data_IF_446648682215
#
_entry.id   IF_446648682215
#
_cell.length_a   1.000
_cell.length_b   1.000
_cell.length_c   1.000
_cell.angle_alpha   90.00
_cell.angle_beta   90.00
_cell.angle_gamma   90.00
#
_symmetry.space_group_name_H-M   'P 1'
#
loop_
_entity.id
_entity.type
_entity.pdbx_description
1 polymer ?
#
# COMPACT_ATOMS: atom_id res chain seq x y z
N UNK A 1 6.72 18.87 5.63
CA UNK A 1 6.30 18.93 7.03
C UNK A 1 5.78 20.33 7.26
N UNK A 2 6.04 21.06 6.30
CA UNK A 2 4.77 22.54 7.33
C UNK A 2 3.62 22.15 6.65
N UNK A 3 2.97 21.71 5.59
CA UNK A 3 1.66 20.97 5.32
C UNK A 3 1.16 20.36 6.90
N UNK A 4 1.51 19.96 7.12
CA UNK A 4 1.60 19.22 8.80
C UNK A 4 1.98 20.01 10.14
N UNK A 5 1.78 21.06 9.75
CA UNK A 5 2.21 22.08 10.68
C UNK A 5 3.58 21.74 11.72
N UNK A 6 4.51 21.07 10.90
CA UNK A 6 5.93 20.50 11.70
C UNK A 6 7.38 21.17 10.76
N UNK A 7 8.00 21.20 11.42
CA UNK A 7 9.58 22.01 11.14
C UNK A 7 10.63 21.24 11.36
N UNK A 8 11.82 21.44 10.63
CA UNK A 8 12.94 20.17 10.57
C UNK A 8 13.51 21.03 12.34
N UNK A 9 14.36 20.16 12.72
CA UNK A 9 14.71 20.76 14.21
C UNK A 9 16.50 21.23 13.80
N UNK A 10 16.88 22.28 13.64
CA UNK A 10 17.94 22.94 13.13
C UNK A 10 19.55 22.00 13.43
N UNK A 11 20.35 21.67 12.44
CA UNK A 11 21.52 20.44 12.51
C UNK A 11 20.85 19.45 12.33
N UNK A 12 19.86 18.94 12.22
CA UNK A 12 19.50 17.57 11.51
C UNK A 12 19.83 17.65 10.16
N UNK A 13 20.79 16.27 9.93
CA UNK A 13 20.78 16.18 8.95
C UNK A 13 20.05 14.76 8.19
N UNK A 14 19.13 15.44 6.95
CA UNK A 14 18.40 14.38 6.21
C UNK A 14 18.81 13.38 5.53
N UNK A 15 18.44 12.06 5.55
CA UNK A 15 18.08 11.03 4.38
C UNK A 15 18.58 11.38 3.21
N UNK A 16 19.83 10.86 2.61
CA UNK A 16 19.42 10.94 0.83
C UNK A 16 19.28 10.22 0.30
N UNK A 17 17.62 10.78 -0.26
CA UNK A 17 16.55 9.96 -1.42
C UNK A 17 16.99 10.21 -2.36
N UNK A 18 16.37 9.14 -3.48
CA UNK A 18 15.63 9.59 -4.26
C UNK A 18 13.91 10.11 -4.29
N UNK A 19 13.75 11.50 -4.61
CA UNK A 19 12.72 12.10 -4.46
C UNK A 19 12.08 12.25 -5.72
N UNK A 20 10.64 11.77 -5.97
CA UNK A 20 9.89 12.28 -7.17
C UNK A 20 9.58 13.22 -7.51
N UNK A 21 10.28 14.13 -8.69
CA UNK A 21 9.70 15.08 -8.94
C UNK A 21 8.68 15.81 -10.51
N UNK A 22 7.89 16.38 -10.01
CA UNK A 22 7.08 17.10 -11.12
C UNK A 22 7.37 18.45 -11.63
N UNK A 23 7.66 18.57 -12.74
CA UNK A 23 8.29 19.54 -13.28
C UNK A 23 7.28 20.00 -14.88
N UNK A 24 7.33 21.26 -15.59
CA UNK A 24 6.74 21.61 -16.30
C UNK A 24 8.59 21.40 -17.69
N UNK A 25 7.86 21.40 -18.36
CA UNK A 25 8.87 20.96 -19.53
C UNK A 25 7.87 21.67 -20.63
N UNK A 26 8.27 22.62 -21.79
CA UNK A 26 7.13 23.62 -22.88
C UNK A 26 5.84 23.16 -22.57
N UNK A 27 5.41 23.24 -21.66
CA UNK A 27 3.75 23.62 -21.30
C UNK A 27 3.23 22.15 -20.60
N UNK A 28 4.27 21.00 -20.63
CA UNK A 28 3.32 19.99 -20.39
C UNK A 28 4.31 19.50 -18.83
N UNK A 29 3.49 18.78 -18.26
CA UNK A 29 3.68 18.40 -17.06
C UNK A 29 4.56 16.77 -17.14
N UNK A 30 6.17 17.20 -16.79
CA UNK A 30 6.78 15.28 -17.13
C UNK A 30 6.96 15.60 -15.06
N UNK A 31 7.19 14.38 -15.46
CA UNK A 31 7.95 13.20 -14.11
C UNK A 31 8.73 13.03 -14.10
N UNK A 32 9.77 12.89 -12.74
CA UNK A 32 11.60 12.61 -13.17
C UNK A 32 11.90 12.54 -11.41
N UNK A 33 13.14 11.99 -11.16
CA UNK A 33 13.40 12.27 -9.86
C UNK A 33 15.05 12.81 -9.65
N UNK A 34 14.57 13.55 -8.31
CA UNK A 34 16.02 13.88 -8.08
C UNK A 34 16.76 13.12 -6.61
N UNK A 35 17.84 13.45 -6.61
CA UNK A 35 18.54 13.17 -5.10
C UNK A 35 18.06 14.70 -4.32
N UNK A 36 17.27 14.33 -2.72
CA UNK A 36 16.80 15.12 -2.04
C UNK A 36 17.55 14.70 -0.81
N UNK A 37 17.01 15.56 -0.34
CA UNK A 37 17.23 15.07 1.60
C UNK A 37 15.87 14.93 1.85
N UNK A 38 15.29 13.77 2.50
CA UNK A 38 14.06 13.27 3.19
C UNK A 38 14.57 13.57 4.99
N UNK A 39 13.56 13.97 5.80
CA UNK A 39 13.54 13.87 7.17
C UNK A 39 12.59 12.93 7.72
N UNK A 40 12.82 12.07 9.17
CA UNK A 40 11.48 11.77 9.55
C UNK A 40 11.09 12.58 10.60
N UNK A 41 9.84 11.88 10.96
CA UNK A 41 9.87 12.56 12.11
C UNK A 41 10.21 13.11 13.41
N UNK A 42 11.19 12.22 13.67
CA UNK A 42 11.61 12.36 14.88
C UNK A 42 12.67 13.63 14.88
N UNK A 43 13.27 13.90 13.46
CA UNK A 43 13.75 14.98 13.08
C UNK A 43 13.08 16.26 13.06
N UNK A 44 11.95 16.11 13.19
CA UNK A 44 11.06 17.42 13.28
C UNK A 44 10.25 17.62 14.47
N UNK A 45 10.13 19.26 14.51
CA UNK A 45 8.96 19.49 15.84
C UNK A 45 8.09 20.18 15.58
N UNK A 46 6.85 20.39 16.47
CA UNK A 46 5.44 21.01 15.78
C UNK A 46 4.30 20.27 16.64
N UNK A 47 3.51 20.06 15.48
CA UNK A 47 2.03 19.50 16.08
C UNK A 47 2.13 17.97 16.40
N UNK A 48 1.86 17.18 17.07
CA UNK A 48 1.56 16.15 17.22
C UNK A 48 1.17 15.25 15.61
N UNK A 49 1.18 13.96 15.43
CA UNK A 49 1.44 13.61 14.36
C UNK A 49 0.33 12.52 14.87
N UNK A 50 -0.99 12.30 14.01
CA UNK A 50 -1.68 11.10 14.66
C UNK A 50 -1.03 9.92 14.45
N UNK A 51 -0.58 8.54 15.24
CA UNK A 51 -0.02 7.33 14.68
C UNK A 51 -0.86 6.94 13.41
N UNK A 52 -0.55 6.08 13.05
CA UNK A 52 -0.81 5.31 11.28
C UNK A 52 -1.99 4.64 11.88
N UNK A 53 -3.55 4.42 10.99
CA UNK A 53 -4.43 4.62 11.62
C UNK A 53 -4.05 2.83 11.33
N UNK A 54 -4.44 1.62 12.63
CA UNK A 54 -3.75 0.21 12.61
C UNK A 54 -6.05 -0.12 12.00
N UNK A 55 -5.50 -1.30 11.07
CA UNK A 55 -6.65 -1.93 10.31
C UNK A 55 -6.71 -3.29 10.80
N UNK A 56 -8.01 -3.86 10.92
CA UNK A 56 -8.17 -4.98 10.99
C UNK A 56 -7.97 -5.91 9.87
N UNK A 57 -7.54 -7.20 9.71
CA UNK A 57 -7.32 -7.70 8.40
C UNK A 57 -8.78 -8.08 7.91
N UNK A 58 -9.68 -7.98 8.21
CA UNK A 58 -11.18 -8.51 7.96
C UNK A 58 -11.41 -6.91 7.36
N UNK A 59 -11.33 -6.05 7.54
CA UNK A 59 -11.19 -4.62 7.21
C UNK A 59 -10.41 -4.04 5.70
N UNK A 60 -9.52 -4.56 5.71
CA UNK A 60 -8.58 -4.72 4.91
C UNK A 60 -9.28 -5.58 3.55
N UNK A 61 -9.77 -6.40 4.03
CA UNK A 61 -10.40 -7.85 2.82
C UNK A 61 -11.91 -6.71 2.73
N UNK A 62 -12.74 -6.12 3.72
CA UNK A 62 -14.04 -5.50 2.64
C UNK A 62 -14.08 -4.48 2.27
N UNK A 63 -12.53 -3.57 2.81
CA UNK A 63 -12.43 -2.50 1.88
C UNK A 63 -11.60 -2.81 0.35
N UNK A 64 -11.07 -3.86 0.21
CA UNK A 64 -10.30 -4.33 -0.80
C UNK A 64 -11.55 -4.88 -1.67
N UNK A 65 -12.55 -5.39 -1.55
CA UNK A 65 -13.08 -6.28 -2.45
C UNK A 65 -14.09 -4.75 -3.24
N UNK A 66 -14.80 -3.88 -2.39
CA UNK A 66 -15.41 -2.41 -2.23
C UNK A 66 -14.57 -1.65 -3.24
N UNK A 67 -13.31 -1.54 -3.42
CA UNK A 67 -12.49 -0.91 -4.20
C UNK A 67 -11.81 -1.57 -5.43
N UNK A 68 -12.19 -2.44 -5.94
CA UNK A 68 -11.78 -3.64 -6.41
C UNK A 68 -12.30 -3.46 -7.93
N UNK A 69 -11.65 -2.92 -9.08
CA UNK A 69 -11.96 -2.35 -10.36
C UNK A 69 -13.00 -3.33 -10.92
N UNK A 70 -12.97 -4.94 -10.83
CA UNK A 70 -13.89 -5.84 -11.31
C UNK A 70 -14.62 -6.46 -10.14
N UNK A 71 -15.50 -7.08 -10.32
CA UNK A 71 -16.42 -8.42 -9.35
C UNK A 71 -15.90 -9.09 -8.78
N UNK A 72 -15.76 -9.87 -7.49
CA UNK A 72 -14.65 -10.71 -6.70
C UNK A 72 -16.08 -11.84 -6.08
N UNK A 73 -15.58 -12.60 -6.35
CA UNK A 73 -16.73 -13.88 -6.18
C UNK A 73 -15.90 -14.94 -5.37
N UNK A 74 -16.48 -15.57 -4.18
CA UNK A 74 -15.97 -17.09 -3.65
C UNK A 74 -15.97 -18.40 -4.24
N UNK A 75 -14.99 -18.76 -4.67
CA UNK A 75 -15.03 -20.40 -5.15
C UNK A 75 -14.23 -21.51 -4.85
N UNK A 76 -14.99 -22.57 -4.48
CA UNK A 76 -14.67 -23.72 -4.26
C UNK A 76 -13.67 -24.51 -5.60
N UNK A 77 -14.07 -23.63 -6.42
CA UNK A 77 -13.37 -24.96 -8.01
C UNK A 77 -12.17 -24.45 -8.46
N UNK A 78 -11.25 -23.43 -7.50
CA UNK A 78 -10.28 -23.12 -8.19
C UNK A 78 -9.61 -24.04 -8.31
N UNK A 79 -8.34 -24.69 -9.71
CA UNK A 79 -7.45 -25.55 -9.40
C UNK A 79 -6.69 -25.53 -8.42
N UNK A 80 -5.45 -26.79 -7.66
CA UNK A 80 -5.12 -26.73 -7.08
C UNK A 80 -3.60 -25.84 -6.39
N UNK A 81 -3.58 -25.31 -5.42
CA UNK A 81 -2.50 -24.31 -5.22
C UNK A 81 -2.70 -22.84 -5.82
N UNK A 82 -3.94 -22.80 -6.78
CA UNK A 82 -4.63 -21.42 -6.88
C UNK A 82 -5.52 -20.97 -5.99
N UNK A 83 -4.98 -19.59 -5.49
CA UNK A 83 -5.48 -18.71 -4.28
C UNK A 83 -6.47 -18.14 -5.00
N UNK A 84 -6.42 -17.48 -5.58
CA UNK A 84 -7.33 -16.09 -6.78
C UNK A 84 -7.05 -16.28 -8.12
N UNK A 85 -7.93 -15.52 -9.04
CA UNK A 85 -7.79 -15.79 -10.24
C UNK A 85 -8.70 -14.91 -10.25
N UNK A 86 -7.86 -13.97 -11.57
CA UNK A 86 -8.95 -13.45 -12.33
C UNK A 86 -9.20 -14.17 -13.53
N UNK A 87 -10.30 -13.71 -14.30
CA UNK A 87 -10.64 -14.56 -15.25
C UNK A 87 -11.16 -13.30 -16.08
N UNK A 88 -9.82 -12.87 -17.93
CA UNK A 88 -10.10 -11.63 -18.50
C UNK A 88 -11.96 -11.79 -19.05
N UNK A 89 -12.45 -13.26 -19.17
CA UNK A 89 -13.32 -13.33 -20.48
C UNK A 89 -14.93 -12.78 -19.75
N UNK A 90 -14.80 -13.02 -18.53
CA UNK A 90 -15.79 -12.34 -17.33
C UNK A 90 -15.68 -11.06 -16.54
N UNK A 91 -14.15 -10.29 -16.98
CA UNK A 91 -13.61 -9.63 -16.04
C UNK A 91 -14.23 -9.77 -14.54
N UNK A 92 -13.79 -11.11 -14.16
CA UNK A 92 -14.24 -11.35 -12.41
C UNK A 92 -12.62 -12.13 -11.79
N UNK A 93 -12.91 -11.39 -10.59
CA UNK A 93 -11.73 -12.42 -9.57
C UNK A 93 -12.41 -13.39 -8.66
N UNK A 94 -11.94 -14.25 -9.27
CA UNK A 94 -12.43 -15.63 -8.19
C UNK A 94 -11.78 -16.09 -6.68
N UNK A 95 -11.78 -15.90 -5.67
CA UNK A 95 -11.24 -16.63 -4.65
C UNK A 95 -11.19 -17.60 -3.82
N UNK A 96 -10.42 -18.33 -3.60
CA UNK A 96 -10.59 -19.54 -3.03
C UNK A 96 -11.40 -19.92 -1.51
N UNK A 97 -12.32 -20.24 -1.59
CA UNK A 97 -12.38 -20.43 -0.06
C UNK A 97 -11.50 -20.80 1.28
N UNK A 98 -12.14 -20.60 2.09
CA UNK A 98 -11.25 -21.19 3.99
C UNK A 98 -9.69 -20.83 3.64
N UNK A 99 -9.50 -19.77 2.63
CA UNK A 99 -7.77 -19.63 2.98
C UNK A 99 -7.88 -18.60 4.05
N UNK A 100 -6.65 -18.63 5.18
CA UNK A 100 -6.65 -17.50 5.92
C UNK A 100 -6.59 -15.87 5.92
N UNK A 101 -6.77 -14.48 6.79
CA UNK A 101 -7.21 -13.57 6.29
C UNK A 101 -5.93 -13.03 5.40
N UNK A 102 -4.73 -13.19 5.96
CA UNK A 102 -3.46 -12.72 5.56
C UNK A 102 -3.20 -12.95 3.88
N UNK A 103 -3.78 -14.19 3.59
CA UNK A 103 -3.31 -14.82 2.27
C UNK A 103 -4.19 -14.24 1.66
N UNK A 104 -6.05 -14.50 2.16
CA UNK A 104 -7.05 -13.85 1.06
C UNK A 104 -6.77 -12.24 0.66
N UNK A 105 -5.95 -11.49 1.81
CA UNK A 105 -5.88 -10.21 1.45
C UNK A 105 -4.99 -10.46 0.13
N UNK A 106 -3.87 -10.81 0.37
CA UNK A 106 -2.85 -11.25 -0.33
C UNK A 106 -3.01 -11.22 -1.98
N UNK A 107 -4.31 -12.37 -1.96
CA UNK A 107 -4.43 -13.00 -3.07
C UNK A 107 -5.70 -11.82 -4.08
N UNK A 108 -6.53 -11.48 -2.96
CA UNK A 108 -7.05 -10.19 -3.51
C UNK A 108 -6.86 -9.09 -4.63
N UNK A 109 -5.50 -8.74 -3.52
CA UNK A 109 -5.03 -7.23 -3.98
C UNK A 109 -3.87 -7.86 -5.58
N UNK A 110 -3.22 -8.86 -5.37
CA UNK A 110 -2.48 -9.24 -6.72
C UNK A 110 -3.64 -9.55 -7.96
N UNK A 111 -4.69 -9.86 -7.54
CA UNK A 111 -5.39 -10.05 -8.96
C UNK A 111 -6.53 -8.85 -9.39
N UNK A 112 -6.63 -8.02 -8.00
CA UNK A 112 -6.89 -7.04 -8.70
C UNK A 112 -5.84 -6.04 -9.47
N UNK A 113 -4.44 -6.19 -8.99
CA UNK A 113 -3.61 -5.47 -9.84
C UNK A 113 -3.55 -6.29 -10.96
N UNK A 114 -3.37 -7.61 -11.60
CA UNK A 114 -3.62 -8.63 -12.46
C UNK A 114 -4.91 -7.35 -13.56
N UNK A 115 -6.14 -7.26 -12.72
CA UNK A 115 -7.22 -6.61 -13.08
C UNK A 115 -6.84 -5.13 -14.16
N UNK A 116 -6.37 -4.71 -13.63
CA UNK A 116 -5.83 -3.56 -13.53
C UNK A 116 -5.12 -3.10 -14.75
N UNK A 117 -4.26 -3.77 -14.81
CA UNK A 117 -3.06 -4.40 -16.40
C UNK A 117 -4.12 -4.68 -17.45
N UNK A 118 -5.30 -4.95 -17.09
CA UNK A 118 -5.74 -6.24 -18.17
C UNK A 118 -6.86 -4.31 -18.79
N UNK A 119 -6.05 -3.41 -19.89
CA UNK A 119 -6.73 -2.26 -20.26
C UNK A 119 -7.45 -2.42 -21.61
N UNK A 120 -6.11 -4.02 -22.59
CA UNK A 120 -6.96 -3.67 -24.15
C UNK A 120 -6.96 -5.66 -24.24
N UNK A 121 -7.12 -6.05 -25.46
CA UNK A 121 -6.25 -7.09 -25.82
C UNK A 121 -5.96 -8.08 -25.72
N UNK A 122 -4.43 -7.17 -25.26
CA UNK A 122 -3.15 -7.61 -25.20
C UNK A 122 -2.61 -7.67 -24.03
N UNK A 123 -3.67 -8.12 -22.87
CA UNK A 123 -3.66 -8.62 -21.81
C UNK A 123 -3.11 -9.87 -21.64
N UNK A 124 -1.80 -9.99 -21.06
CA UNK A 124 -0.59 -11.16 -20.50
C UNK A 124 -0.73 -10.99 -18.76
N UNK A 125 -1.12 -12.01 -18.68
CA UNK A 125 -0.82 -12.53 -16.99
C UNK A 125 0.34 -13.03 -16.77
N UNK A 126 0.99 -13.56 -17.91
CA UNK A 126 2.80 -13.68 -17.14
C UNK A 126 3.43 -12.35 -16.95
N UNK A 127 3.11 -11.81 -18.15
CA UNK A 127 3.78 -10.45 -18.25
C UNK A 127 3.29 -9.61 -16.92
N UNK A 128 2.63 -9.31 -16.08
CA UNK A 128 2.10 -8.74 -15.33
C UNK A 128 2.15 -9.71 -14.10
N UNK A 129 2.94 -10.88 -14.03
CA UNK A 129 2.37 -11.76 -12.83
C UNK A 129 3.54 -11.28 -11.81
N UNK A 130 4.92 -10.54 -11.91
CA UNK A 130 6.07 -9.88 -11.04
C UNK A 130 5.25 -8.75 -10.69
N UNK A 131 4.93 -7.85 -11.51
CA UNK A 131 4.22 -6.37 -11.22
C UNK A 131 3.04 -6.56 -9.97
N UNK A 132 2.26 -7.55 -10.53
CA UNK A 132 0.68 -7.98 -9.21
C UNK A 132 1.66 -8.66 -8.25
N UNK A 133 2.62 -9.29 -8.00
CA UNK A 133 2.93 -9.59 -6.87
C UNK A 133 4.06 -8.63 -6.40
N UNK A 134 4.13 -8.07 -6.40
CA UNK A 134 5.41 -6.63 -5.64
C UNK A 134 4.27 -5.75 -5.81
N UNK A 135 2.98 -5.52 -6.14
CA UNK A 135 2.01 -4.64 -5.78
C UNK A 135 1.42 -5.21 -4.65
N UNK A 136 1.03 -6.64 -4.60
CA UNK A 136 0.70 -7.52 -3.15
C UNK A 136 1.36 -7.13 -2.02
N UNK A 137 2.66 -7.06 -2.24
CA UNK A 137 3.87 -6.68 -0.93
C UNK A 137 3.69 -5.86 -0.55
N UNK A 138 3.50 -4.48 -1.59
CA UNK A 138 3.43 -3.20 -1.02
C UNK A 138 1.97 -2.57 -0.54
N UNK A 139 0.65 -3.44 -0.45
CA UNK A 139 -0.12 -3.18 0.25
C UNK A 139 0.20 -3.70 1.44
N UNK A 140 0.29 -5.54 1.44
CA UNK A 140 0.96 -6.33 2.88
C UNK A 140 1.56 -4.98 3.42
N UNK A 141 2.53 -4.67 3.05
CA UNK A 141 3.72 -4.15 3.80
C UNK A 141 3.53 -2.68 4.56
N UNK A 142 2.34 -1.96 3.69
CA UNK A 142 1.87 -0.84 3.88
C UNK A 142 0.91 -0.69 5.20
N UNK A 143 0.15 -1.82 5.47
CA UNK A 143 -0.47 -2.02 6.77
C UNK A 143 0.15 -2.95 7.53
N UNK A 144 0.91 -3.54 7.61
CA UNK A 144 1.49 -4.27 8.65
C UNK A 144 1.51 -5.81 9.09
N UNK A 145 1.23 -5.93 7.69
CA UNK A 145 0.65 -7.81 7.57
C UNK A 145 1.79 -8.43 7.80
N UNK A 146 2.13 -9.24 8.17
CA UNK A 146 3.91 -10.36 8.25
C UNK A 146 4.10 -10.46 5.97
N UNK A 147 5.05 -9.99 6.15
CA UNK A 147 5.49 -10.15 4.60
C UNK A 147 6.39 -11.01 4.59
N UNK A 148 7.04 -11.87 5.87
CA UNK A 148 7.90 -13.11 5.72
C UNK A 148 7.41 -14.13 4.62
N UNK A 149 6.76 -14.28 3.84
CA UNK A 149 5.97 -15.48 3.08
C UNK A 149 6.32 -14.76 1.58
N UNK A 150 6.72 -13.30 1.19
CA UNK A 150 7.43 -12.85 0.10
C UNK A 150 8.32 -13.41 -0.49
N UNK A 151 8.85 -13.95 -1.34
CA UNK A 151 10.37 -14.38 -2.04
C UNK A 151 10.60 -13.52 -3.25
N UNK A 152 11.24 -12.78 -2.86
CA UNK A 152 11.18 -11.99 -4.82
C UNK A 152 12.51 -12.52 -5.46
N UNK A 153 13.23 -13.74 -5.34
CA UNK A 153 14.54 -14.75 -6.05
C UNK A 153 13.80 -14.58 -7.62
N UNK A 154 13.01 -14.97 -7.91
CA UNK A 154 12.21 -14.79 -8.89
C UNK A 154 11.91 -13.62 -9.80
N UNK A 155 11.77 -12.40 -9.12
CA UNK A 155 11.49 -11.18 -9.88
C UNK A 155 13.06 -10.76 -10.22
N UNK A 156 13.93 -11.15 -9.11
CA UNK A 156 15.21 -10.36 -9.07
C UNK A 156 15.96 -11.60 -10.65
N UNK A 157 15.81 -13.22 -10.64
CA UNK A 157 16.11 -13.69 -11.74
C UNK A 157 15.33 -13.22 -12.99
N UNK A 158 14.31 -12.69 -13.23
CA UNK A 158 13.60 -12.32 -14.33
C UNK A 158 14.16 -11.10 -14.90
N UNK A 159 14.13 -9.47 -13.51
CA UNK A 159 14.57 -8.33 -14.17
C UNK A 159 15.76 -7.76 -13.60
N UNK A 160 16.21 -8.69 -12.88
CA UNK A 160 18.32 -8.56 -12.31
C UNK A 160 18.67 -8.09 -13.21
N UNK A 161 18.78 -8.69 -14.21
CA UNK A 161 19.69 -8.80 -15.42
C UNK A 161 19.61 -8.00 -16.73
N UNK A 162 18.21 -7.07 -16.61
CA UNK A 162 17.68 -6.43 -17.41
C UNK A 162 18.08 -5.25 -18.07
N UNK A 163 18.39 -4.53 -18.75
CA UNK A 163 18.41 -3.05 -18.98
C UNK A 163 17.99 -2.09 -18.26
N UNK A 164 18.61 -1.13 -18.08
CA UNK A 164 18.31 0.27 -16.74
C UNK A 164 16.78 0.45 -17.56
N UNK A 165 16.33 0.68 -18.77
CA UNK A 165 14.91 1.16 -19.27
C UNK A 165 13.86 -0.04 -18.86
N UNK A 166 14.16 -1.32 -18.84
CA UNK A 166 13.50 -2.87 -19.16
C UNK A 166 13.20 -2.60 -17.74
N UNK A 167 14.05 -1.86 -16.49
CA UNK A 167 14.03 -2.37 -14.85
C UNK A 167 13.19 -1.01 -14.51
N UNK A 168 13.13 0.11 -14.93
CA UNK A 168 12.59 1.17 -14.98
C UNK A 168 11.42 1.01 -15.39
N UNK A 169 10.64 0.46 -16.87
CA UNK A 169 9.45 0.25 -17.36
C UNK A 169 8.84 -0.93 -16.10
N UNK A 170 9.52 -1.64 -15.30
CA UNK A 170 8.86 -2.62 -14.51
C UNK A 170 8.74 -1.82 -13.12
N UNK A 171 9.68 -1.05 -12.80
CA UNK A 171 9.18 -0.68 -11.39
C UNK A 171 8.12 0.76 -11.74
N UNK A 172 8.29 1.19 -12.97
CA UNK A 172 6.89 2.08 -13.06
C UNK A 172 5.80 1.31 -12.94
N UNK A 173 5.57 -0.06 -13.74
CA UNK A 173 4.52 -0.72 -13.69
C UNK A 173 4.17 -0.82 -11.90
N UNK A 174 4.98 -1.73 -10.86
CA UNK A 174 4.52 -1.85 -9.73
C UNK A 174 4.17 -0.69 -9.63
N UNK A 175 5.17 0.69 -9.53
CA UNK A 175 4.33 1.83 -8.87
C UNK A 175 3.44 2.64 -8.98
N UNK A 176 2.71 2.37 -10.46
CA UNK A 176 1.73 2.75 -10.79
C UNK A 176 0.19 1.88 -10.23
N UNK A 177 0.54 0.44 -10.76
CA UNK A 177 -0.73 -0.06 -10.03
C UNK A 177 -1.01 -0.04 -8.54
N UNK A 178 0.09 -0.68 -7.85
CA UNK A 178 0.31 -1.06 -6.09
C UNK A 178 0.59 0.63 -5.54
N UNK A 179 0.64 1.35 -5.93
CA UNK A 179 0.39 3.20 -5.83
C UNK A 179 -1.24 3.28 -5.96
N UNK A 180 -1.74 2.92 -7.33
CA UNK A 180 -3.20 2.70 -7.43
C UNK A 180 -4.45 2.04 -6.60
N UNK A 181 -3.87 0.86 -6.22
CA UNK A 181 -4.30 0.08 -5.89
C UNK A 181 -4.24 0.82 -3.82
N UNK A 182 -3.15 0.89 -3.37
CA UNK A 182 -3.54 1.70 -2.27
C UNK A 182 -4.20 3.31 -1.66
N UNK A 183 -4.30 4.34 -3.31
CA UNK A 183 -4.97 5.18 -2.94
C UNK A 183 -6.40 4.69 -3.20
N UNK A 184 -6.98 3.48 -3.72
CA UNK A 184 -8.34 3.05 -3.61
C UNK A 184 -8.51 2.92 -1.94
N UNK A 185 -7.75 2.14 -1.50
CA UNK A 185 -7.61 1.44 -0.31
C UNK A 185 -7.77 2.26 1.02
N UNK A 186 -6.92 3.03 0.73
CA UNK A 186 -7.14 4.30 1.52
C UNK A 186 -8.30 5.35 1.48
N UNK A 187 -8.48 5.54 0.22
CA UNK A 187 -10.11 6.01 0.27
C UNK A 187 -11.17 5.38 0.77
N UNK A 188 -11.42 4.11 0.30
CA UNK A 188 -12.64 2.83 1.20
C UNK A 188 -12.42 3.36 2.58
N UNK A 189 -11.28 2.86 3.13
CA UNK A 189 -11.19 2.52 4.50
C UNK A 189 -11.19 4.23 5.47
N UNK A 190 -11.12 5.39 4.71
CA UNK A 190 -11.41 6.57 5.42
C UNK A 190 -12.83 6.83 5.12
N UNK A 191 -13.78 6.51 4.30
CA UNK A 191 -15.01 6.67 4.56
C UNK A 191 -15.52 5.62 4.83
N UNK A 192 -15.35 4.36 5.48
CA UNK A 192 -15.68 3.25 6.43
C UNK A 192 -15.37 3.97 7.85
N UNK A 193 -14.13 4.59 7.89
CA UNK A 193 -13.83 5.07 9.52
C UNK A 193 -14.79 6.07 9.48
N UNK A 194 -15.45 7.11 8.51
CA UNK A 194 -16.21 8.85 9.17
C UNK A 194 -17.33 8.19 8.80
N UNK A 195 -18.12 6.90 8.79
CA UNK A 195 -19.47 6.28 8.95
C UNK A 195 -19.64 5.20 10.29
N UNK A 196 -18.30 5.51 11.56
CA UNK A 196 -18.69 4.86 12.38
C UNK A 196 -18.76 5.63 13.32
N UNK A 197 -20.02 5.69 13.87
CA UNK A 197 -20.43 6.85 14.93
C UNK A 197 -19.13 6.65 16.03
N UNK A 198 -18.74 8.03 16.31
CA UNK A 198 -17.94 8.80 16.89
C UNK A 198 -17.87 8.02 18.50
N UNK A 199 -18.90 7.03 19.09
CA UNK A 199 -18.56 6.32 20.19
C UNK A 199 -17.49 5.23 20.59
N UNK A 200 -17.31 5.01 19.20
CA UNK A 200 -16.25 3.55 19.46
C UNK A 200 -15.09 3.86 19.35
N UNK A 201 -14.70 5.34 19.42
CA UNK A 201 -13.37 5.83 19.34
C UNK A 201 -12.86 6.52 20.84
N UNK A 202 -13.67 6.19 21.54
CA UNK A 202 -13.26 6.78 22.86
C UNK A 202 -12.05 5.53 24.02
N UNK A 203 -10.94 5.34 22.82
CA UNK A 203 -9.73 4.65 23.59
C UNK A 203 -9.56 5.21 25.25
N UNK A 204 -9.55 4.97 26.12
CA UNK A 204 -9.36 5.22 27.38
C UNK A 204 -7.96 5.63 27.30
N UNK A 205 -7.62 7.03 27.48
CA UNK A 205 -6.67 7.83 27.09
C UNK A 205 -6.07 7.33 28.71
N UNK A 206 -5.14 6.76 29.32
CA UNK A 206 -4.52 6.43 30.93
C UNK A 206 -4.08 7.98 31.44
N UNK A 207 -5.13 8.00 32.70
CA UNK A 207 -4.93 8.90 33.83
C UNK A 207 -3.85 9.39 33.92
N UNK A 208 -3.23 10.49 33.85
CA UNK A 208 -1.45 10.89 34.29
C UNK A 208 -1.43 10.48 35.55
N UNK A 209 -1.08 9.87 36.35
CA UNK A 209 -0.66 9.69 37.98
C UNK A 209 0.09 11.33 38.27
N UNK A 210 -0.43 12.16 39.41
CA UNK A 210 -0.50 13.10 39.43
C UNK A 210 0.50 12.75 40.56
N UNK A 211 2.07 13.12 40.49
CA UNK A 211 3.15 12.89 41.44
C UNK A 211 2.47 13.60 42.90
N UNK A 212 2.01 13.50 43.35
CA UNK A 212 2.05 13.98 45.26
C UNK A 212 3.58 14.64 45.46
N UNK A 213 3.85 16.18 45.19
CA UNK A 213 5.02 16.63 46.11
C UNK A 213 4.35 16.80 47.28
N UNK A 214 5.36 15.93 48.29
CA UNK A 214 5.36 15.85 49.47
C UNK A 214 6.02 17.18 49.56
N UNK A 215 6.04 18.66 50.34
CA UNK A 215 6.27 19.52 51.03
C UNK A 215 7.03 18.80 52.55
N UNK A 216 8.34 18.81 52.65
CA UNK A 216 8.45 18.96 53.94
C UNK A 216 9.30 20.56 54.40
N UNK A 217 8.51 20.95 55.36
CA UNK A 217 8.76 22.20 55.75
C UNK A 217 10.30 22.05 56.98
#
# INVERSE_FOLDING_TARGET
WKDAGRHIRTGEEGYTAIVGQVYENNGRKASGYNIGKVFDITQTRGRPVPPPAEYQVDELIAASIESSPVPIQISDSLPDGIQAQYVPKNRTIYVRNGMDAGTTLCAIVRECAQADFHKDYTYNRQAYAAPSYCAAYMVAHRYGLDTAAFNFDRVVALYGNLGKEQQRGFLSDVNTVGGGLLRSLSRTLAVQTRELPAAEYAVAIPAKKQSRQRERG
#
